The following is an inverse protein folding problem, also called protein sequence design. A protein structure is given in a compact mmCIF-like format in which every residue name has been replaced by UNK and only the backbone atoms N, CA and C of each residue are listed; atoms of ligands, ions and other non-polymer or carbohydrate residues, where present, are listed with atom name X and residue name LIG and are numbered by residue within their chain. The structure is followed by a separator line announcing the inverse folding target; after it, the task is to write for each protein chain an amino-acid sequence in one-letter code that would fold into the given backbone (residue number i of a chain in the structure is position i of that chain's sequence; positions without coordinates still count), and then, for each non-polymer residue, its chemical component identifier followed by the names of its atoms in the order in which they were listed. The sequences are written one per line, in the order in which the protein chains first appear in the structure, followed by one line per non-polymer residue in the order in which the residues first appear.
data_IF_441671884183
#
_entry.id   IF_441671884183
#
_cell.length_a   1.000
_cell.length_b   1.000
_cell.length_c   1.000
_cell.angle_alpha   90.00
_cell.angle_beta   90.00
_cell.angle_gamma   90.00
#
_symmetry.space_group_name_H-M   'P 1'
#
loop_
_entity.id
_entity.type
_entity.pdbx_description
1 polymer ?
#
# COMPACT_ATOMS: atom_id res chain seq x y z
N UNK A 1 -27.87 6.23 -5.89
CA UNK A 1 -28.71 4.66 -6.60
C UNK A 1 -27.88 3.72 -6.55
N UNK A 2 -28.29 2.79 -5.46
CA UNK A 2 -27.33 1.35 -4.65
C UNK A 2 -27.00 0.74 -5.96
N UNK A 3 -27.60 1.00 -7.50
CA UNK A 3 -27.32 0.10 -8.77
C UNK A 3 -25.53 0.65 -8.97
N UNK A 4 -25.12 1.98 -8.93
CA UNK A 4 -24.00 2.78 -8.99
C UNK A 4 -22.83 2.53 -8.40
N UNK A 5 -22.86 2.42 -6.91
CA UNK A 5 -22.44 1.86 -6.37
C UNK A 5 -21.84 0.38 -6.36
N UNK A 6 -22.38 -0.15 -7.10
CA UNK A 6 -22.50 -1.76 -7.20
C UNK A 6 -21.52 -1.91 -8.82
N UNK A 7 -21.55 -0.77 -9.46
CA UNK A 7 -21.01 -0.88 -10.54
C UNK A 7 -19.40 -0.30 -10.23
N UNK A 8 -19.01 0.82 -9.62
CA UNK A 8 -18.21 1.77 -8.90
C UNK A 8 -17.32 0.27 -8.26
N UNK A 9 -18.01 -0.30 -7.91
CA UNK A 9 -16.94 -1.68 -6.79
C UNK A 9 -16.76 -3.04 -7.79
N UNK A 10 -17.51 -2.84 -8.75
CA UNK A 10 -17.40 -3.84 -9.81
C UNK A 10 -16.33 -3.71 -10.71
N UNK A 11 -16.13 -2.46 -11.32
CA UNK A 11 -14.56 -2.07 -11.89
C UNK A 11 -13.50 -2.14 -10.65
N UNK A 12 -13.34 -1.78 -9.55
CA UNK A 12 -12.21 -1.87 -8.41
C UNK A 12 -12.30 -3.87 -8.05
N UNK A 13 -13.26 -4.18 -8.22
CA UNK A 13 -13.05 -6.09 -8.07
C UNK A 13 -12.09 -6.21 -9.21
N UNK A 14 -12.60 -5.96 -10.61
CA UNK A 14 -12.35 -6.28 -11.60
C UNK A 14 -10.20 -6.25 -11.78
N UNK A 15 -10.24 -4.79 -11.46
CA UNK A 15 -8.61 -4.13 -11.27
C UNK A 15 -7.69 -5.08 -10.15
N UNK A 16 -8.57 -5.07 -8.93
CA UNK A 16 -7.83 -5.46 -7.55
C UNK A 16 -9.07 -6.60 -7.01
N UNK A 17 -8.34 -7.88 -6.86
CA UNK A 17 -9.18 -8.85 -5.36
C UNK A 17 -8.51 -8.62 -4.33
N UNK A 18 -8.87 -8.77 -3.41
CA UNK A 18 -8.90 -8.80 -2.07
C UNK A 18 -9.93 -9.77 -1.36
N UNK A 19 -9.12 -10.80 -0.59
CA UNK A 19 -9.54 -11.81 0.17
C UNK A 19 -8.66 -12.23 1.58
N UNK A 20 -9.58 -12.51 2.78
CA UNK A 20 -8.87 -12.84 3.91
C UNK A 20 -8.35 -14.56 4.12
N UNK A 21 -7.38 -14.78 5.19
CA UNK A 21 -7.26 -16.04 5.33
C UNK A 21 -7.21 -16.25 6.43
N UNK A 22 -5.90 -17.21 6.79
CA UNK A 22 -5.27 -17.51 8.59
C UNK A 22 -3.68 -18.11 8.05
N UNK A 23 -2.70 -17.41 8.25
CA UNK A 23 -1.17 -18.19 7.88
C UNK A 23 -0.70 -18.02 9.05
N UNK A 24 0.30 -19.04 9.31
CA UNK A 24 1.32 -18.98 10.02
C UNK A 24 2.70 -18.42 9.82
N UNK A 25 3.01 -17.64 10.69
CA UNK A 25 4.17 -16.19 10.82
C UNK A 25 5.13 -17.21 11.76
N UNK A 26 5.83 -18.55 12.01
CA UNK A 26 6.49 -19.06 12.82
C UNK A 26 5.56 -20.22 13.52
N UNK A 27 5.34 -19.33 15.02
CA UNK A 27 4.53 -19.86 15.98
C UNK A 27 3.41 -18.79 15.86
N UNK A 28 3.43 -17.87 15.17
CA UNK A 28 2.11 -16.85 15.60
C UNK A 28 0.98 -17.74 13.61
N UNK A 29 -0.63 -17.54 14.52
CA UNK A 29 -1.30 -17.49 13.46
C UNK A 29 -1.81 -16.24 13.39
N UNK A 30 -1.79 -15.74 11.77
CA UNK A 30 -2.44 -14.18 12.29
C UNK A 30 -3.48 -13.83 10.80
N UNK A 31 -4.77 -13.23 11.27
CA UNK A 31 -5.43 -12.80 10.05
C UNK A 31 -4.54 -12.15 8.92
N UNK A 32 -4.45 -12.75 7.44
CA UNK A 32 -3.75 -12.26 6.48
C UNK A 32 -4.79 -11.93 5.59
N UNK A 33 -4.43 -10.57 4.69
CA UNK A 33 -4.83 -10.08 3.42
C UNK A 33 -4.18 -10.27 2.19
N UNK A 34 -5.01 -11.31 1.48
CA UNK A 34 -4.05 -11.87 0.06
C UNK A 34 -5.01 -10.86 -1.11
N UNK A 35 -3.90 -9.99 -1.79
CA UNK A 35 -4.12 -9.20 -2.98
C UNK A 35 -4.14 -9.51 -4.34
N UNK A 36 -4.12 -9.09 -5.70
CA UNK A 36 -3.83 -9.59 -6.48
C UNK A 36 -4.73 -8.66 -7.59
N UNK A 37 -3.75 -8.68 -8.62
CA UNK A 37 -4.37 -7.23 -9.68
C UNK A 37 -3.44 -7.62 -11.33
N UNK A 38 -3.95 -7.59 -11.77
CA UNK A 38 -4.00 -7.66 -13.67
C UNK A 38 -3.34 -6.26 -14.37
N UNK A 39 -4.03 -5.17 -13.46
CA UNK A 39 -3.29 -3.62 -13.64
C UNK A 39 -2.92 -2.86 -12.39
N UNK A 40 -1.47 -3.53 -12.13
CA UNK A 40 -0.44 -2.96 -11.64
C UNK A 40 -0.32 -1.48 -11.13
N UNK A 41 0.56 -1.03 -12.68
CA UNK A 41 0.62 0.40 -12.56
C UNK A 41 -0.92 1.30 -11.83
N UNK A 42 -1.81 0.72 -12.53
CA UNK A 42 -2.88 1.74 -12.36
C UNK A 42 -4.17 1.29 -10.92
N UNK A 43 -3.71 -0.01 -10.43
CA UNK A 43 -4.77 -0.04 -9.26
C UNK A 43 -3.36 0.00 -8.44
N UNK A 44 -2.16 -0.40 -7.85
CA UNK A 44 -1.97 0.03 -7.21
C UNK A 44 -0.57 1.45 -6.80
N UNK A 45 0.27 1.90 -7.69
CA UNK A 45 0.72 2.91 -8.17
C UNK A 45 -0.30 4.35 -8.17
N UNK A 46 -1.52 3.57 -9.76
CA UNK A 46 -2.06 5.31 -9.70
C UNK A 46 -3.48 5.51 -8.40
N UNK A 47 -3.87 4.37 -7.59
CA UNK A 47 -5.26 4.35 -6.98
C UNK A 47 -4.68 3.97 -5.77
N UNK A 48 -4.01 2.95 -5.51
CA UNK A 48 -3.70 2.67 -3.85
C UNK A 48 -2.98 3.02 -2.97
N UNK A 49 -1.89 3.47 -4.04
CA UNK A 49 -0.40 4.36 -3.03
C UNK A 49 -1.71 5.81 -2.14
N UNK A 50 -1.13 6.26 -1.33
CA UNK A 50 -1.33 7.21 -0.16
C UNK A 50 -0.63 8.58 -0.95
N UNK A 51 -0.95 9.10 -1.82
CA UNK A 51 -0.49 9.87 -2.73
C UNK A 51 -0.86 11.03 -2.76
N UNK A 52 -2.08 11.04 -2.12
CA UNK A 52 -2.76 12.71 -1.59
C UNK A 52 -3.18 12.75 -0.50
N UNK A 53 -2.18 14.34 0.39
CA UNK A 53 -2.60 14.42 1.28
C UNK A 53 -3.58 15.52 1.14
N UNK A 54 -4.60 15.67 1.76
CA UNK A 54 -6.01 16.50 2.07
C UNK A 54 -5.75 17.04 3.36
N UNK A 55 -5.79 18.58 3.42
CA UNK A 55 -5.64 19.44 4.15
C UNK A 55 -7.21 20.43 4.03
N UNK A 56 -7.91 20.53 4.74
CA UNK A 56 -9.20 21.72 4.63
C UNK A 56 -9.81 21.63 5.70
N UNK A 57 -9.51 22.57 6.02
CA UNK A 57 -9.71 23.70 7.57
C UNK A 57 -8.95 22.55 9.15
N UNK A 58 -9.91 21.85 9.78
CA UNK A 58 -9.20 21.29 10.90
C UNK A 58 -8.71 19.78 10.08
N UNK A 59 -9.47 19.36 9.01
CA UNK A 59 -9.24 18.05 8.56
C UNK A 59 -8.19 17.79 8.10
N UNK A 60 -7.08 16.79 8.54
CA UNK A 60 -5.71 16.35 7.91
C UNK A 60 -5.79 14.64 7.63
N UNK A 61 -5.52 14.18 6.67
CA UNK A 61 -5.41 12.99 6.20
C UNK A 61 -5.02 12.65 4.39
N UNK A 62 -4.49 11.32 4.81
CA UNK A 62 -3.80 10.71 3.61
C UNK A 62 -5.03 9.77 2.44
N UNK A 63 -4.94 10.43 1.47
CA UNK A 63 -6.12 9.85 0.45
C UNK A 63 -5.21 8.72 -0.47
N UNK A 64 -6.71 7.72 -0.78
CA UNK A 64 -5.63 6.82 -1.39
C UNK A 64 -6.78 6.30 -2.37
N UNK A 65 -7.40 5.67 -3.21
CA UNK A 65 -8.60 5.42 -4.07
C UNK A 65 -8.22 6.31 -5.54
N UNK A 66 -9.43 5.28 -6.23
CA UNK A 66 -10.21 5.94 -7.83
C UNK A 66 -9.53 7.43 -8.22
N UNK A 67 -10.60 8.09 -6.99
CA UNK A 67 -10.47 9.76 -7.23
C UNK A 67 -9.22 10.42 -7.04
N UNK A 68 -7.85 9.85 -6.89
CA UNK A 68 -6.40 10.15 -7.42
C UNK A 68 -6.55 10.04 -8.79
N UNK A 69 -7.05 9.15 -9.78
CA UNK A 69 -6.56 9.13 -10.96
C UNK A 69 -7.63 9.92 -11.78
N UNK A 70 -8.98 10.33 -11.02
CA UNK A 70 -10.07 11.37 -11.58
C UNK A 70 -9.05 13.21 -11.27
N UNK A 71 -8.48 13.43 -10.27
CA UNK A 71 -7.73 14.16 -9.60
C UNK A 71 -6.38 14.32 -10.38
N UNK A 72 -6.01 13.50 -10.64
CA UNK A 72 -4.41 13.65 -11.37
C UNK A 72 -3.74 13.55 -9.72
N UNK A 73 -4.09 13.14 -8.87
CA UNK A 73 -2.90 13.38 -7.53
C UNK A 73 -1.55 12.11 -7.33
N UNK A 74 -0.37 12.26 -7.15
CA UNK A 74 0.13 13.40 -7.48
C UNK A 74 0.46 13.19 -8.82
N UNK A 75 0.60 14.58 -9.91
CA UNK A 75 0.58 14.57 -11.26
C UNK A 75 1.77 13.66 -11.98
N UNK A 76 2.88 13.35 -11.25
CA UNK A 76 4.07 13.06 -11.56
C UNK A 76 3.56 11.27 -12.25
N UNK A 77 2.68 10.47 -10.81
CA UNK A 77 2.75 8.88 -11.18
C UNK A 77 1.36 8.91 -12.33
N UNK A 78 0.72 9.86 -12.22
CA UNK A 78 -0.50 9.75 -13.42
C UNK A 78 0.08 9.76 -14.91
N UNK A 79 1.47 10.74 -14.82
CA UNK A 79 2.36 11.03 -16.47
C UNK A 79 3.31 9.90 -16.63
N UNK A 80 3.87 9.03 -15.59
CA UNK A 80 4.53 8.00 -15.87
C UNK A 80 3.89 6.84 -16.24
N UNK A 81 2.51 6.63 -15.43
CA UNK A 81 1.90 5.20 -15.75
C UNK A 81 0.69 5.33 -17.31
N UNK A 82 1.07 6.78 -18.06
CA UNK A 82 0.03 7.25 -18.90
C UNK A 82 -1.28 6.70 -18.60
N UNK A 83 -2.15 6.81 -17.49
CA UNK A 83 -3.43 6.92 -17.26
C UNK A 83 -4.02 8.13 -16.68
N UNK A 84 -5.39 8.38 -16.63
CA UNK A 84 -6.61 9.11 -16.24
C UNK A 84 -7.84 9.02 -16.44
N UNK A 85 -8.53 8.60 -15.03
CA UNK A 85 -9.54 8.26 -15.18
C UNK A 85 -10.90 9.09 -15.36
N UNK A 86 -12.27 9.03 -16.18
CA UNK A 86 -12.82 9.36 -16.61
C UNK A 86 -14.66 9.00 -16.17
N UNK A 87 -15.23 9.41 -15.03
CA UNK A 87 -16.09 9.17 -14.26
C UNK A 87 -16.99 10.21 -13.41
N UNK A 88 -18.17 10.22 -13.20
CA UNK A 88 -18.87 10.96 -12.79
C UNK A 88 -18.75 10.97 -10.94
N UNK A 89 -18.14 9.97 -10.51
CA UNK A 89 -18.53 9.53 -9.34
C UNK A 89 -16.82 9.54 -8.94
N UNK A 90 -16.50 10.02 -7.57
CA UNK A 90 -15.44 9.78 -6.83
C UNK A 90 -15.37 8.60 -5.89
N UNK A 91 -14.80 7.99 -5.45
CA UNK A 91 -14.06 6.90 -4.49
C UNK A 91 -12.93 6.79 -4.12
N UNK A 92 -12.76 8.01 -2.51
CA UNK A 92 -11.71 7.75 -1.79
C UNK A 92 -11.46 7.22 -0.59
N UNK A 93 -10.44 6.64 -0.19
CA UNK A 93 -9.79 6.08 0.82
C UNK A 93 -9.19 6.91 1.99
N UNK A 94 -9.87 7.66 2.99
CA UNK A 94 -9.45 8.50 3.97
C UNK A 94 -8.52 8.22 5.33
N UNK A 95 -6.75 8.04 5.49
CA UNK A 95 -6.33 7.64 6.59
C UNK A 95 -6.93 8.70 7.07
N UNK A 96 -7.39 8.68 8.82
CA UNK A 96 -7.31 9.81 9.30
C UNK A 96 -8.13 9.38 10.89
N UNK A 97 -7.65 10.11 11.88
CA UNK A 97 -8.96 9.64 13.18
C UNK A 97 -9.52 10.47 13.18
N UNK A 98 -9.80 11.88 11.99
CA UNK A 98 -10.67 13.22 11.96
C UNK A 98 -12.00 12.63 11.23
N UNK A 99 -13.03 12.71 11.76
CA UNK A 99 -14.25 12.77 10.40
C UNK A 99 -14.33 13.85 9.93
N UNK A 100 -14.08 13.60 8.02
CA UNK A 100 -14.10 14.24 7.39
C UNK A 100 -15.86 15.16 7.44
N UNK A 101 -16.00 16.63 6.88
CA UNK A 101 -17.10 17.49 7.02
C UNK A 101 -17.26 17.45 5.77
N UNK A 102 -18.74 18.23 5.43
CA UNK A 102 -19.00 18.96 3.92
C UNK A 102 -18.05 19.36 3.19
N UNK A 103 -17.47 20.39 3.96
CA UNK A 103 -15.83 21.13 2.84
C UNK A 103 -14.73 19.87 2.81
N UNK A 104 -14.87 19.32 3.08
CA UNK A 104 -13.65 17.92 2.62
C UNK A 104 -14.21 17.39 1.72
N UNK A 105 -15.49 17.17 1.24
CA UNK A 105 -16.15 16.22 0.12
C UNK A 105 -16.17 17.93 -0.80
N UNK A 106 -16.67 18.86 -0.52
CA UNK A 106 -16.69 19.71 -1.85
C UNK A 106 -15.17 19.63 -2.21
N UNK A 107 -14.03 19.73 -1.63
CA UNK A 107 -12.61 20.06 -1.73
C UNK A 107 -12.46 18.67 -2.67
N UNK A 108 -12.33 17.45 -2.47
CA UNK A 108 -12.53 16.38 -3.22
C UNK A 108 -13.69 16.02 -4.55
N UNK A 109 -14.85 17.06 -4.54
CA UNK A 109 -15.46 17.06 -5.85
C UNK A 109 -14.56 18.09 -6.77
N UNK A 110 -14.58 19.29 -6.43
CA UNK A 110 -13.90 20.28 -7.00
C UNK A 110 -12.54 19.76 -7.95
N UNK A 111 -11.53 18.83 -7.20
CA UNK A 111 -10.37 18.35 -7.49
C UNK A 111 -10.86 17.21 -8.75
N UNK A 112 -11.79 16.59 -8.43
CA UNK A 112 -11.73 15.26 -9.33
C UNK A 112 -12.79 15.83 -10.42
N UNK A 113 -13.34 17.04 -10.68
CA UNK A 113 -14.12 17.45 -11.18
C UNK A 113 -15.88 16.39 -11.66
N UNK A 114 -16.39 16.24 -10.04
CA UNK A 114 -17.70 15.52 -10.30
C UNK A 114 -19.01 16.90 -9.20
N UNK A 115 -19.67 16.26 -8.86
CA UNK A 115 -20.60 16.66 -8.01
C UNK A 115 -20.42 16.09 -6.58
N UNK A 116 -20.57 17.25 -5.45
CA UNK A 116 -20.49 17.31 -4.10
C UNK A 116 -21.01 15.68 -3.53
N UNK A 117 -22.26 15.37 -3.97
CA UNK A 117 -23.38 14.21 -3.91
C UNK A 117 -22.15 12.62 -4.43
N UNK A 118 -21.76 13.35 -5.41
CA UNK A 118 -21.17 12.16 -6.03
C UNK A 118 -19.47 11.43 -5.61
N UNK A 119 -19.60 11.91 -4.45
CA UNK A 119 -18.07 12.16 -3.81
C UNK A 119 -18.34 10.96 -2.60
N UNK A 120 -17.82 10.06 -2.44
CA UNK A 120 -17.85 8.09 -1.49
C UNK A 120 -16.55 8.49 -1.10
N UNK A 121 -16.43 8.53 0.16
CA UNK A 121 -15.51 8.87 1.73
C UNK A 121 -15.46 7.71 2.43
N UNK A 122 -14.75 6.92 2.28
CA UNK A 122 -14.14 5.55 2.97
C UNK A 122 -12.87 6.27 4.18
N UNK A 123 -13.65 6.41 5.34
CA UNK A 123 -12.73 6.69 7.09
C UNK A 123 -12.32 5.34 7.54
N UNK A 124 -10.80 5.92 7.46
CA UNK A 124 -10.05 4.62 8.14
C UNK A 124 -9.17 5.09 9.45
N UNK A 125 -8.95 4.45 10.33
CA UNK A 125 -8.23 4.71 11.55
C UNK A 125 -7.01 3.53 11.59
N UNK A 126 -5.76 3.67 11.62
CA UNK A 126 -4.81 3.34 11.56
C UNK A 126 -4.33 2.52 13.00
N UNK A 127 -5.15 3.16 14.33
CA UNK A 127 -5.53 2.88 15.77
C UNK A 127 -7.04 1.37 15.14
N UNK A 128 -7.33 1.42 13.86
CA UNK A 128 -8.52 0.34 14.00
C UNK A 128 -8.16 -0.77 13.20
N UNK A 129 -9.07 -1.79 13.07
CA UNK A 129 -8.55 -2.81 12.62
C UNK A 129 -9.15 -2.82 11.29
N UNK A 130 -9.78 -2.01 10.56
CA UNK A 130 -10.03 -2.02 9.17
C UNK A 130 -8.98 -1.25 8.80
N UNK A 131 -8.09 -0.21 9.81
CA UNK A 131 -6.91 0.74 9.45
C UNK A 131 -5.69 -0.49 9.41
N UNK A 132 -5.78 -1.10 10.09
CA UNK A 132 -4.73 -2.15 10.31
C UNK A 132 -5.19 -3.32 8.78
N UNK A 133 -6.11 -3.59 8.34
CA UNK A 133 -6.90 -4.59 7.24
C UNK A 133 -6.41 -3.50 6.14
N UNK A 134 -6.51 -2.42 5.78
CA UNK A 134 -6.22 -1.75 4.62
C UNK A 134 -4.76 -1.50 4.36
N UNK A 135 -4.03 -1.20 5.50
CA UNK A 135 -2.40 -1.16 5.42
C UNK A 135 -2.37 -2.02 4.85
N UNK A 136 -2.60 -3.38 5.50
CA UNK A 136 -1.66 -4.86 5.14
C UNK A 136 -2.13 -5.23 3.63
N UNK A 137 -3.31 -5.03 3.25
CA UNK A 137 -3.72 -4.87 1.69
C UNK A 137 -2.75 -3.95 0.72
N UNK A 138 -1.64 -3.29 1.28
CA UNK A 138 -0.84 -2.79 0.51
C UNK A 138 0.28 -3.09 0.16
N UNK A 139 0.80 -4.53 0.20
CA UNK A 139 1.68 -5.24 0.42
C UNK A 139 2.45 -5.33 -1.06
N UNK A 140 1.55 -5.12 -2.20
CA UNK A 140 1.98 -5.30 -3.51
C UNK A 140 1.82 -4.02 -4.37
N UNK A 141 1.13 -3.12 -3.79
CA UNK A 141 1.81 -1.74 -3.43
C UNK A 141 2.81 -1.85 -3.34
N UNK A 142 3.36 -1.71 -1.75
CA UNK A 142 4.69 -1.17 -1.08
C UNK A 142 5.62 -2.00 -2.28
N UNK A 143 5.81 -3.33 -2.79
CA UNK A 143 6.43 -3.71 -3.51
C UNK A 143 6.88 -3.11 -4.57
N UNK A 144 5.66 -2.75 -5.03
CA UNK A 144 6.13 -2.10 -6.80
C UNK A 144 6.25 -0.70 -6.76
N UNK A 145 6.02 0.07 -5.45
CA UNK A 145 6.67 1.46 -5.24
C UNK A 145 8.41 0.93 -5.01
N UNK A 146 8.62 -0.16 -4.78
CA UNK A 146 10.25 0.12 -4.34
C UNK A 146 10.56 -0.24 -5.66
N UNK A 147 10.18 -1.34 -6.23
CA UNK A 147 10.75 -2.13 -7.58
C UNK A 147 10.81 -0.51 -8.39
N UNK A 148 9.38 0.33 -8.28
CA UNK A 148 9.87 1.43 -9.05
C UNK A 148 10.70 2.26 -8.62
N UNK A 149 11.12 2.43 -7.40
CA UNK A 149 12.05 3.48 -6.50
C UNK A 149 13.31 3.18 -7.57
N UNK A 150 13.71 1.39 -7.38
CA UNK A 150 15.14 0.58 -8.44
C UNK A 150 15.06 0.71 -9.74
N UNK A 151 14.45 1.48 -10.29
CA UNK A 151 14.27 1.63 -11.39
C UNK A 151 13.25 0.84 -12.64
N UNK A 152 12.56 0.32 -11.93
CA UNK A 152 11.71 -0.62 -13.06
C UNK A 152 9.99 0.14 -13.54
N UNK A 153 10.20 0.44 -14.47
CA UNK A 153 9.44 1.04 -15.22
C UNK A 153 8.14 0.15 -14.65
N UNK A 154 7.08 1.01 -14.25
CA UNK A 154 5.60 -0.30 -13.60
C UNK A 154 5.00 -0.36 -14.35
N UNK A 155 4.85 -0.01 -15.98
CA UNK A 155 4.11 -0.36 -16.80
C UNK A 155 4.68 -1.75 -17.67
N UNK A 156 6.18 -2.12 -17.05
CA UNK A 156 6.68 -3.48 -17.56
C UNK A 156 5.79 -4.41 -16.89
N UNK A 157 5.22 -4.35 -15.70
CA UNK A 157 4.52 -5.02 -14.62
C UNK A 157 3.13 -5.66 -14.94
N UNK A 158 2.93 -6.68 -15.48
CA UNK A 158 1.70 -7.47 -16.01
C UNK A 158 0.84 -8.20 -14.86
N UNK A 159 1.00 -8.37 -13.86
CA UNK A 159 0.29 -9.09 -13.12
C UNK A 159 1.11 -8.73 -11.56
N UNK A 160 0.54 -8.36 -11.03
CA UNK A 160 1.07 -8.24 -9.20
C UNK A 160 -0.08 -9.01 -8.42
N UNK A 161 0.76 -9.63 -7.20
CA UNK A 161 -0.29 -10.45 -5.72
C UNK A 161 0.45 -10.44 -5.04
N UNK A 162 0.41 -10.49 -4.04
CA UNK A 162 1.02 -10.28 -1.93
C UNK A 162 0.29 -11.01 -1.39
N UNK A 163 0.59 -11.08 0.05
CA UNK A 163 -0.21 -11.25 1.03
C UNK A 163 0.57 -10.52 2.11
N UNK A 164 0.16 -10.13 3.47
CA UNK A 164 0.55 -10.04 4.58
C UNK A 164 -0.33 -10.07 5.76
N UNK A 165 0.46 -10.16 7.12
CA UNK A 165 -0.54 -10.46 7.87
C UNK A 165 -1.25 -8.91 8.17
N UNK A 166 -2.93 -9.13 9.50
CA UNK A 166 -3.14 -8.39 9.69
C UNK A 166 -2.97 -7.97 11.38
N UNK A 167 -2.01 -6.76 11.38
CA UNK A 167 -1.35 -6.78 13.03
C UNK A 167 -2.79 -6.26 13.81
N UNK A 168 -3.02 -6.71 15.45
CA UNK A 168 -3.77 -6.16 16.13
C UNK A 168 -3.86 -4.92 16.46
N UNK A 169 -5.12 -4.01 15.95
CA UNK A 169 -5.01 -2.74 16.70
C UNK A 169 -3.98 -2.46 17.52
N UNK A 170 -3.55 -1.26 18.35
CA UNK A 170 -3.37 -0.44 19.41
C UNK A 170 -4.26 0.82 19.29
N UNK A 171 -4.44 1.24 20.73
CA UNK A 171 -5.06 2.62 21.22
C UNK A 171 -3.74 3.50 21.12
N UNK A 172 -2.81 3.41 21.26
CA UNK A 172 -1.28 4.59 20.65
C UNK A 172 -1.68 4.50 19.33
N UNK A 173 -1.28 5.35 19.04
CA UNK A 173 -0.93 5.80 17.03
C UNK A 173 0.38 5.10 16.68
N UNK A 174 1.52 5.40 17.58
CA UNK A 174 2.34 4.93 16.83
C UNK A 174 3.04 3.71 17.24
N UNK A 175 2.54 2.80 18.01
CA UNK A 175 2.60 1.28 18.27
C UNK A 175 1.75 0.76 17.12
N UNK A 176 0.42 1.71 16.74
CA UNK A 176 -0.46 1.34 16.17
C UNK A 176 -0.17 1.30 14.60
N UNK A 177 1.01 2.09 14.17
CA UNK A 177 1.39 2.25 12.82
C UNK A 177 2.99 1.57 12.93
N UNK A 178 3.77 1.33 13.86
CA UNK A 178 4.97 0.36 14.04
C UNK A 178 4.41 -1.08 13.81
N UNK A 179 3.31 -1.37 14.06
CA UNK A 179 2.51 -2.89 13.66
C UNK A 179 2.45 -3.00 12.66
N UNK A 180 2.07 -1.85 11.96
CA UNK A 180 1.19 -2.27 10.33
C UNK A 180 2.28 -2.13 9.21
N UNK A 181 2.91 -1.33 9.82
CA UNK A 181 4.58 -1.33 8.99
C UNK A 181 5.53 -2.79 8.94
N UNK A 182 5.39 -3.52 10.55
CA UNK A 182 6.20 -4.18 10.78
C UNK A 182 5.21 -6.15 9.61
N UNK A 183 4.12 -5.71 9.69
CA UNK A 183 3.11 -6.43 8.68
C UNK A 183 4.10 -7.03 7.45
N UNK A 184 4.29 -5.35 6.87
CA UNK A 184 4.81 -5.33 5.41
C UNK A 184 6.08 -5.83 5.60
N UNK A 185 6.51 -5.19 6.56
CA UNK A 185 8.06 -5.10 6.42
C UNK A 185 8.98 -6.73 6.83
N UNK A 186 8.14 -7.05 7.62
CA UNK A 186 8.97 -8.59 8.13
C UNK A 186 7.88 -9.66 8.34
N UNK A 187 6.57 -9.70 7.53
CA UNK A 187 5.60 -10.85 7.11
C UNK A 187 4.70 -10.72 5.52
N UNK A 188 5.19 -9.26 5.16
CA UNK A 188 4.66 -9.17 3.89
C UNK A 188 5.60 -10.01 2.44
N UNK A 189 5.15 -10.64 2.17
CA UNK A 189 5.28 -11.11 0.54
C UNK A 189 4.69 -10.60 -1.05
N UNK A 190 5.45 -10.47 -1.63
CA UNK A 190 4.88 -9.98 -2.86
C UNK A 190 5.33 -10.33 -4.17
N UNK A 191 4.48 -10.98 -5.16
CA UNK A 191 4.71 -11.52 -6.51
C UNK A 191 4.56 -10.54 -7.39
N UNK A 192 5.48 -10.42 -8.84
CA UNK A 192 5.34 -9.91 -9.81
C UNK A 192 5.53 -10.71 -10.86
N UNK A 193 4.79 -10.28 -12.37
CA UNK A 193 5.16 -10.85 -13.60
C UNK A 193 5.14 -9.75 -14.06
N UNK A 194 6.57 -9.58 -14.77
CA UNK A 194 7.20 -8.46 -15.98
C UNK A 194 7.55 -8.95 -17.03
N UNK A 195 7.11 -7.89 -17.86
CA UNK A 195 8.16 -7.86 -19.09
C UNK A 195 9.40 -7.34 -19.28
N UNK A 196 10.35 -7.29 -19.16
CA UNK A 196 12.06 -7.12 -19.11
C UNK A 196 12.82 -7.58 -20.02
N UNK A 197 13.74 -6.70 -20.66
CA UNK A 197 14.46 -7.54 -21.85
C UNK A 197 16.32 -7.87 -20.59
N UNK A 198 16.30 -6.92 -20.40
CA UNK A 198 17.79 -7.07 -19.35
C UNK A 198 17.55 -8.24 -18.01
N UNK A 199 17.53 -9.20 -18.38
CA UNK A 199 17.68 -10.15 -16.80
C UNK A 199 18.36 -10.48 -16.53
N UNK A 200 19.51 -9.61 -16.11
CA UNK A 200 20.70 -9.51 -15.20
C UNK A 200 20.36 -8.09 -14.53
N UNK A 201 20.22 -7.13 -14.91
CA UNK A 201 19.55 -6.05 -14.31
C UNK A 201 18.33 -6.17 -13.33
N UNK A 202 17.71 -6.89 -13.62
CA UNK A 202 16.22 -7.64 -13.16
C UNK A 202 16.49 -8.53 -11.87
N UNK A 203 17.69 -9.41 -12.14
CA UNK A 203 17.83 -10.11 -10.83
C UNK A 203 18.24 -9.30 -9.49
N UNK A 204 19.71 -8.13 -10.43
CA UNK A 204 20.36 -7.30 -9.56
C UNK A 204 19.24 -6.29 -8.56
N UNK A 205 18.13 -6.00 -9.22
CA UNK A 205 17.08 -4.83 -8.87
C UNK A 205 16.18 -5.85 -7.44
N UNK A 206 15.97 -7.01 -8.20
CA UNK A 206 15.51 -7.75 -7.40
C UNK A 206 16.03 -8.52 -5.93
N UNK A 207 16.80 -8.42 -5.79
CA UNK A 207 18.12 -9.06 -4.90
C UNK A 207 18.38 -7.48 -3.96
N UNK A 208 17.74 -6.05 -4.34
CA UNK A 208 17.98 -4.77 -3.40
C UNK A 208 16.24 -4.38 -3.03
N UNK A 209 15.36 -5.60 -3.46
CA UNK A 209 13.98 -4.78 -3.05
C UNK A 209 13.54 -5.46 -2.06
N UNK A 210 14.07 -6.22 -0.99
CA UNK A 210 12.87 -6.63 0.34
C UNK A 210 13.91 -5.38 0.94
N UNK A 211 12.96 -5.43 2.43
CA UNK A 211 13.33 -5.23 3.27
C UNK A 211 14.36 -4.72 4.10
N UNK A 212 14.85 -5.94 3.96
CA UNK A 212 16.57 -6.65 4.49
C UNK A 212 17.28 -6.04 3.72
N UNK A 213 17.32 -4.89 2.44
CA UNK A 213 18.01 -4.33 2.13
C UNK A 213 18.36 -3.33 2.79
N UNK A 214 17.64 -2.87 3.96
CA UNK A 214 17.62 -1.38 4.91
C UNK A 214 18.73 -1.64 5.78
N UNK A 215 19.71 -0.63 6.03
CA UNK A 215 20.45 -0.77 7.29
C UNK A 215 19.67 -0.48 8.62
N UNK A 216 18.56 -0.38 8.54
CA UNK A 216 17.20 -0.12 9.85
C UNK A 216 16.59 -1.47 10.29
N UNK A 217 16.51 -2.30 9.19
CA UNK A 217 16.25 -4.01 9.51
C UNK A 217 16.64 -4.39 10.61
N UNK A 218 15.74 -5.28 10.99
CA UNK A 218 15.79 -6.21 12.46
C UNK A 218 15.40 -5.67 13.55
N UNK A 219 14.74 -4.36 13.49
CA UNK A 219 14.34 -3.84 14.67
C UNK A 219 12.70 -3.65 14.50
N UNK A 220 11.81 -3.67 15.53
CA UNK A 220 10.39 -3.10 15.56
C UNK A 220 10.49 -1.72 14.74
N UNK A 221 8.85 -1.60 14.43
CA UNK A 221 9.08 -0.22 13.40
C UNK A 221 8.86 1.05 14.18
N UNK A 222 8.28 0.51 15.55
CA UNK A 222 7.66 1.46 16.31
C UNK A 222 9.43 2.18 16.75
N UNK A 223 10.01 1.36 17.52
CA UNK A 223 11.25 1.55 17.70
C UNK A 223 12.21 2.78 16.57
N UNK A 224 12.18 2.65 15.88
CA UNK A 224 13.17 3.29 14.57
C UNK A 224 12.38 4.73 14.65
N UNK A 225 10.52 4.17 14.25
CA UNK A 225 10.08 5.59 14.63
C UNK A 225 10.09 6.50 15.68
N UNK A 226 10.07 6.54 16.93
CA UNK A 226 9.97 6.77 17.30
C UNK A 226 11.31 7.45 17.48
N UNK A 227 12.58 7.15 17.17
CA UNK A 227 13.89 7.62 17.36
C UNK A 227 13.92 8.98 16.14
N UNK A 228 13.06 9.25 15.01
CA UNK A 228 12.99 10.47 14.57
C UNK A 228 11.79 10.94 14.52
N UNK A 229 11.13 10.93 15.96
CA UNK A 229 9.71 11.37 16.41
C UNK A 229 8.80 11.49 15.62
N UNK A 230 8.63 10.24 14.61
CA UNK A 230 7.60 9.91 13.75
C UNK A 230 7.36 10.85 12.42
N UNK A 231 9.28 11.48 12.13
CA UNK A 231 8.94 12.14 10.91
C UNK A 231 9.61 10.92 9.88
N UNK A 232 8.70 10.14 9.13
CA UNK A 232 8.97 9.47 8.29
C UNK A 232 9.74 9.71 6.82
N UNK A 233 10.13 11.16 6.87
CA UNK A 233 11.07 11.79 5.49
C UNK A 233 12.77 11.09 6.24
N UNK A 234 12.78 11.24 7.50
CA UNK A 234 14.26 10.63 8.47
C UNK A 234 14.56 9.18 7.88
N UNK A 235 13.73 8.23 7.56
CA UNK A 235 13.38 6.77 7.61
C UNK A 235 14.24 6.75 6.11
N UNK A 236 14.80 5.66 6.22
CA UNK A 236 15.73 4.98 5.12
C UNK A 236 14.26 4.52 4.30
N UNK A 237 14.29 4.75 2.80
CA UNK A 237 13.31 4.44 2.08
C UNK A 237 12.97 3.13 1.91
N UNK A 238 14.52 2.41 1.94
CA UNK A 238 14.40 1.10 1.51
C UNK A 238 14.35 -0.11 2.83
N UNK A 239 13.53 0.64 3.97
CA UNK A 239 12.97 -0.24 4.63
C UNK A 239 11.17 -0.58 4.69
N UNK A 240 10.84 0.66 3.53
CA UNK A 240 9.53 0.05 3.18
C UNK A 240 9.33 -0.70 1.83
N UNK A 241 9.53 -1.66 2.23
CA UNK A 241 9.21 -2.60 1.09
C UNK A 241 8.77 -4.22 1.81
N UNK A 242 8.33 -5.15 0.82
CA UNK A 242 8.08 -6.02 1.43
C UNK A 242 9.25 -6.99 2.02
N UNK A 243 8.66 -8.03 3.23
CA UNK A 243 9.57 -9.10 3.72
C UNK A 243 10.70 -9.94 2.74
N UNK A 244 9.36 -10.04 1.55
CA UNK A 244 9.87 -10.73 0.77
C UNK A 244 9.06 -10.38 -0.81
N UNK A 245 10.08 -10.96 -1.74
CA UNK A 245 9.81 -10.71 -3.40
C UNK A 245 9.99 -11.35 -3.90
N UNK A 246 8.46 -12.18 -5.07
CA UNK A 246 9.40 -12.78 -6.55
C UNK A 246 8.74 -11.99 -7.39
N UNK A 247 9.85 -12.44 -8.67
CA UNK A 247 9.53 -11.56 -9.47
C UNK A 247 10.01 -12.55 -10.52
N UNK A 248 8.91 -12.60 -11.45
CA UNK A 248 8.79 -13.82 -13.09
C UNK A 248 8.83 -13.08 -14.28
N UNK A 249 9.78 -13.58 -14.81
CA UNK A 249 10.07 -12.49 -16.04
C UNK A 249 9.62 -13.55 -17.36
N UNK A 250 8.35 -12.44 -18.16
CA UNK A 250 7.34 -13.66 -18.92
C UNK A 250 8.55 -14.33 -20.15
N UNK A 251 9.37 -13.07 -20.62
CA UNK A 251 10.09 -13.33 -21.61
C UNK A 251 11.03 -14.75 -21.87
N UNK A 252 11.72 -14.76 -20.41
CA UNK A 252 12.44 -16.08 -20.25
C UNK A 252 11.60 -17.38 -19.72
N UNK A 253 10.81 -16.88 -19.02
CA UNK A 253 10.46 -17.86 -17.75
C UNK A 253 11.23 -17.84 -16.41
N UNK A 254 12.10 -17.01 -16.39
CA UNK A 254 12.83 -16.77 -15.02
C UNK A 254 12.09 -16.64 -14.02
N UNK A 255 12.37 -17.20 -12.75
CA UNK A 255 12.01 -16.86 -11.37
C UNK A 255 13.25 -16.08 -10.31
N UNK A 256 13.66 -14.91 -10.23
CA UNK A 256 14.24 -14.01 -8.89
C UNK A 256 13.50 -14.24 -7.97
N UNK A 257 13.79 -14.51 -6.70
CA UNK A 257 13.34 -14.47 -5.27
C UNK A 257 14.53 -14.16 -4.38
N UNK A 258 13.93 -13.27 -3.73
CA UNK A 258 15.03 -12.62 -2.85
C UNK A 258 13.95 -12.36 -1.39
N UNK A 259 14.79 -12.02 -0.46
CA UNK A 259 14.26 -11.36 1.54
C UNK A 259 13.81 -12.76 1.64
N UNK A 260 13.08 -13.15 3.01
CA UNK A 260 12.67 -13.55 3.44
C UNK A 260 11.40 -13.04 5.20
N UNK A 261 10.16 -13.99 4.84
CA UNK A 261 9.51 -13.84 6.29
C UNK A 261 10.63 -13.69 7.86
N UNK A 262 9.97 -12.90 8.25
CA UNK A 262 10.52 -12.86 9.81
C UNK A 262 10.02 -12.48 10.83
N UNK A 263 10.06 -13.97 11.09
CA UNK A 263 8.66 -14.16 12.14
C UNK A 263 9.18 -13.57 13.81
N UNK A 264 10.40 -13.18 14.26
CA UNK A 264 10.64 -13.04 15.16
C UNK A 264 10.45 -11.66 15.45
N UNK A 265 10.99 -10.96 14.51
CA UNK A 265 10.88 -9.29 14.58
C UNK A 265 9.17 -8.65 14.67
N UNK A 266 8.12 -10.06 13.70
CA UNK A 266 7.17 -9.31 13.92
C UNK A 266 6.42 -9.72 15.41
N UNK A 267 6.99 -10.76 16.20
CA UNK A 267 6.63 -11.25 17.22
C UNK A 267 7.32 -9.88 18.46
N UNK A 268 8.05 -9.28 18.41
CA UNK A 268 8.62 -8.37 19.03
C UNK A 268 7.84 -7.06 18.71
N UNK A 269 7.62 -6.65 17.84
CA UNK A 269 6.53 -5.65 17.08
C UNK A 269 5.54 -5.70 18.17
N UNK A 270 4.58 -7.23 18.69
CA UNK A 270 3.74 -7.41 19.27
C UNK A 270 3.46 -7.28 20.40
N UNK A 271 4.88 -7.24 20.96
CA UNK A 271 5.31 -6.99 22.41
C UNK A 271 5.56 -5.66 22.69
N UNK A 272 5.65 -4.88 21.97
CA UNK A 272 6.01 -2.81 21.97
C UNK A 272 4.79 -2.63 22.84
N UNK A 273 5.39 -1.69 23.71
CA UNK A 273 4.68 -0.72 24.92
C UNK A 273 4.75 0.86 24.22
N UNK A 274 3.78 1.59 24.17
CA UNK A 274 4.18 3.15 24.64
C UNK A 274 4.94 3.25 25.66
N UNK A 275 6.48 3.99 24.91
CA UNK A 275 7.09 4.68 26.08
C UNK A 275 6.55 6.17 27.07
#
# INVERSE_FOLDING_TARGET
DHRDLHRLIRRQRQMCIRDRTYMDYGDLTLPTVVVSTDRPAVSLLGCQLAGWRIRVGDFVGDGSGPARALALKPKKVFKKIGYQDDYDSAVIVLESSTRPGDEVALFIAEKCGVEAKEVYMVLTSTTSYAGSTQISGRIAETGLFKLEYLGLDPNSVLHASGYAPVMPPHPDWGVAVGRCEDALTYGGFASYLVDVEDEKWLRELVSRTPSSSSPSYGRPSYEIYREVDFDFTKIDPALFAPARVSVTNVRTGSVFTAGRINPDVLKLGLEVRPG
#
